data_IF_640339079697
#
_entry.id   IF_640339079697
#
_cell.length_a   1.000
_cell.length_b   1.000
_cell.length_c   1.000
_cell.angle_alpha   90.00
_cell.angle_beta   90.00
_cell.angle_gamma   90.00
#
_symmetry.space_group_name_H-M   'P 1'
#
loop_
_entity.id
_entity.type
_entity.pdbx_description
1 polymer ?
#
# COMPACT_ATOMS: atom_id res chain seq x y z
N UNK A 1 -18.62 14.35 -28.84
CA UNK A 1 -19.70 14.59 -27.37
C UNK A 1 -18.76 13.87 -26.19
N UNK A 2 -18.79 14.65 -25.14
CA UNK A 2 -18.11 14.09 -23.52
C UNK A 2 -19.38 12.68 -23.12
N UNK A 3 -18.58 11.53 -23.19
CA UNK A 3 -19.36 10.53 -22.59
C UNK A 3 -19.41 10.79 -21.03
N UNK A 4 -20.62 10.10 -20.24
CA UNK A 4 -20.95 10.83 -19.28
C UNK A 4 -20.62 9.47 -18.57
N UNK A 5 -19.66 8.76 -17.41
CA UNK A 5 -19.15 7.82 -16.58
C UNK A 5 -20.65 7.67 -15.91
N UNK A 6 -21.21 6.13 -16.24
CA UNK A 6 -22.15 5.67 -15.51
C UNK A 6 -21.33 4.60 -14.66
N UNK A 7 -21.11 5.46 -13.27
CA UNK A 7 -20.64 4.27 -11.91
C UNK A 7 -21.45 5.05 -10.75
N UNK A 8 -21.25 4.07 -9.81
CA UNK A 8 -22.07 4.49 -8.66
C UNK A 8 -21.67 5.60 -7.92
N UNK A 9 -22.23 6.52 -7.06
CA UNK A 9 -21.98 7.56 -6.65
C UNK A 9 -20.70 7.70 -5.90
N UNK A 10 -19.93 8.23 -5.57
CA UNK A 10 -18.86 8.11 -4.84
C UNK A 10 -17.31 7.44 -5.55
N UNK A 11 -17.83 6.76 -6.84
CA UNK A 11 -16.83 6.31 -7.32
C UNK A 11 -15.85 7.76 -7.84
N UNK A 12 -14.11 7.30 -8.23
CA UNK A 12 -13.21 7.81 -8.38
C UNK A 12 -12.87 8.11 -10.24
N UNK A 13 -13.06 8.11 -10.95
CA UNK A 13 -12.19 8.34 -12.11
C UNK A 13 -10.73 8.90 -12.15
N UNK A 14 -9.88 8.24 -12.53
CA UNK A 14 -8.27 8.00 -12.40
C UNK A 14 -8.05 8.69 -13.69
N UNK A 15 -7.58 9.58 -14.24
CA UNK A 15 -7.41 10.31 -14.97
C UNK A 15 -5.77 10.93 -15.56
N UNK A 16 -5.07 10.38 -16.93
CA UNK A 16 -3.85 10.79 -16.95
C UNK A 16 -3.83 11.88 -17.59
N UNK A 17 -2.75 12.80 -16.18
CA UNK A 17 -2.90 14.35 -16.17
C UNK A 17 -2.34 14.81 -17.47
N UNK A 18 -1.83 14.53 -18.35
CA UNK A 18 -0.93 15.69 -19.50
C UNK A 18 -2.18 15.46 -20.68
N UNK A 19 -2.91 14.32 -20.36
CA UNK A 19 -3.88 14.27 -21.89
C UNK A 19 -5.56 14.04 -21.25
N UNK A 20 -5.87 14.22 -20.14
CA UNK A 20 -7.10 13.81 -19.65
C UNK A 20 -7.85 12.53 -20.08
N UNK A 21 -7.03 11.79 -20.60
CA UNK A 21 -8.03 10.30 -20.63
C UNK A 21 -7.63 9.67 -19.39
N UNK A 22 -9.00 9.23 -19.73
CA UNK A 22 -9.63 8.39 -18.38
C UNK A 22 -8.74 6.97 -18.70
N UNK A 23 -8.11 6.29 -17.23
CA UNK A 23 -7.65 5.13 -17.01
C UNK A 23 -7.96 4.14 -16.42
N UNK A 24 -8.77 4.92 -15.31
CA UNK A 24 -9.94 3.31 -14.43
C UNK A 24 -10.89 4.25 -13.66
N UNK A 25 -12.02 3.92 -12.82
CA UNK A 25 -13.08 4.21 -12.72
C UNK A 25 -12.74 3.30 -11.02
N UNK A 26 -12.65 3.75 -9.96
CA UNK A 26 -12.19 2.91 -8.67
C UNK A 26 -14.29 3.25 -8.28
N UNK A 27 -14.83 2.09 -7.77
CA UNK A 27 -15.93 1.80 -7.06
C UNK A 27 -15.18 2.79 -5.64
N UNK A 28 -16.98 3.06 -4.50
CA UNK A 28 -16.43 3.58 -3.74
C UNK A 28 -16.08 3.03 -3.01
N UNK A 29 -16.47 1.24 -2.37
CA UNK A 29 -15.71 0.35 -1.42
C UNK A 29 -14.15 0.33 -1.74
N UNK A 30 -13.59 0.79 -2.96
CA UNK A 30 -12.03 0.37 -3.05
C UNK A 30 -11.51 2.07 -2.62
N UNK A 31 -12.33 2.92 -2.20
CA UNK A 31 -11.72 4.68 -1.99
C UNK A 31 -11.51 4.69 -0.73
N UNK A 32 -11.80 3.74 0.53
CA UNK A 32 -12.15 4.29 2.17
C UNK A 32 -10.87 3.89 1.93
N UNK A 33 -9.56 5.13 2.22
CA UNK A 33 -8.07 4.88 2.63
C UNK A 33 -8.15 4.56 4.15
N UNK A 34 -9.59 5.16 4.46
CA UNK A 34 -9.20 4.74 6.70
C UNK A 34 -9.50 2.90 6.60
N UNK A 35 -10.11 2.79 5.71
CA UNK A 35 -10.10 0.73 5.57
C UNK A 35 -8.94 -0.05 6.47
N UNK A 36 -7.94 0.37 6.56
CA UNK A 36 -6.64 0.46 6.97
C UNK A 36 -5.95 0.66 8.26
N UNK A 37 -6.37 -0.43 9.17
CA UNK A 37 -5.88 0.16 10.69
C UNK A 37 -4.73 -0.31 10.77
N UNK A 38 -3.79 0.76 11.05
CA UNK A 38 -2.08 0.27 11.82
C UNK A 38 -1.91 0.14 12.61
N UNK A 39 -1.72 -1.39 13.51
CA UNK A 39 -1.07 -1.59 14.84
C UNK A 39 0.42 -2.15 14.99
N UNK A 40 0.89 -2.04 15.98
CA UNK A 40 1.56 -3.10 16.38
C UNK A 40 2.09 -3.97 16.71
N UNK A 41 2.38 -5.37 16.12
CA UNK A 41 2.86 -6.73 16.08
C UNK A 41 1.79 -7.06 14.85
N UNK A 42 2.51 -8.21 14.56
CA UNK A 42 1.67 -8.85 13.29
C UNK A 42 1.47 -10.13 14.01
N UNK A 43 -0.06 -10.01 14.59
CA UNK A 43 -0.75 -11.09 15.07
C UNK A 43 -1.67 -11.96 13.95
N UNK A 44 -1.83 -10.95 12.89
CA UNK A 44 -3.14 -11.72 12.18
C UNK A 44 -2.54 -11.60 10.87
N UNK A 45 -2.61 -12.86 10.54
CA UNK A 45 -2.00 -13.48 9.54
C UNK A 45 -2.64 -13.11 7.71
N UNK A 46 -3.93 -12.83 7.54
CA UNK A 46 -4.34 -11.94 6.92
C UNK A 46 -4.18 -10.28 6.62
N UNK A 47 -3.59 -10.30 7.53
CA UNK A 47 -3.51 -8.85 7.36
C UNK A 47 -1.92 -8.82 6.50
N UNK A 48 -1.42 -6.86 6.40
CA UNK A 48 0.25 -7.19 5.56
C UNK A 48 0.87 -7.08 7.10
N UNK A 49 2.27 -6.99 6.72
CA UNK A 49 3.20 -7.17 7.94
C UNK A 49 4.19 -6.44 7.49
N UNK A 50 4.29 -5.37 7.93
CA UNK A 50 5.95 -4.36 8.11
C UNK A 50 6.93 -4.65 8.87
N UNK A 51 7.88 -6.19 8.67
CA UNK A 51 9.00 -5.94 9.57
C UNK A 51 9.91 -4.69 9.56
N UNK A 52 10.21 -5.01 11.22
CA UNK A 52 11.74 -4.47 11.48
C UNK A 52 12.74 -5.13 12.21
N UNK A 53 13.87 -5.16 11.94
CA UNK A 53 14.98 -5.46 12.68
C UNK A 53 15.48 -4.84 14.08
N UNK A 54 15.02 -3.89 14.14
CA UNK A 54 14.84 -2.80 15.11
C UNK A 54 13.78 -2.94 16.66
N UNK A 55 14.50 -2.21 17.69
CA UNK A 55 13.08 -2.24 18.41
C UNK A 55 11.83 -1.79 18.55
N UNK A 56 11.96 -1.12 17.23
CA UNK A 56 10.49 -0.04 17.12
C UNK A 56 9.55 -1.54 16.81
N UNK A 57 9.83 -2.54 16.38
CA UNK A 57 9.03 -3.53 15.88
C UNK A 57 8.43 -4.15 14.75
N UNK A 58 7.29 -4.57 14.49
CA UNK A 58 6.52 -4.78 13.28
C UNK A 58 5.36 -4.10 13.48
N UNK A 59 5.16 -3.47 11.93
CA UNK A 59 3.74 -3.01 11.81
C UNK A 59 2.51 -3.84 11.02
N UNK A 60 1.54 -3.58 11.55
CA UNK A 60 0.17 -4.78 11.40
C UNK A 60 -0.42 -3.65 9.76
N UNK A 61 -1.32 -3.97 8.83
CA UNK A 61 -1.88 -3.26 8.24
C UNK A 61 -3.03 -4.19 7.81
N UNK A 62 -3.87 -3.91 8.35
CA UNK A 62 -5.45 -4.66 7.85
C UNK A 62 -6.26 -3.66 7.58
N UNK A 63 -6.86 -4.14 6.42
CA UNK A 63 -7.88 -3.63 5.54
C UNK A 63 -7.34 -3.53 4.44
N UNK A 64 -7.81 -2.90 3.23
CA UNK A 64 -7.81 -2.55 2.31
C UNK A 64 -8.29 -0.89 1.94
N UNK A 65 -7.08 -0.66 1.33
CA UNK A 65 -7.46 0.75 0.93
C UNK A 65 -5.56 1.28 0.70
N UNK A 66 -5.22 2.49 1.13
CA UNK A 66 -3.61 3.16 0.99
C UNK A 66 -3.91 3.92 2.54
N UNK A 67 -2.17 3.87 2.73
CA UNK A 67 -2.22 4.40 4.55
C UNK A 67 -0.72 4.68 4.02
N UNK A 68 -0.30 6.45 4.40
CA UNK A 68 0.70 6.78 4.61
C UNK A 68 1.33 7.24 5.66
N UNK A 69 2.41 7.12 6.05
CA UNK A 69 3.25 7.65 7.55
C UNK A 69 4.59 7.90 7.53
N UNK A 70 5.25 7.17 8.40
CA UNK A 70 6.72 6.83 8.65
C UNK A 70 7.20 6.02 9.59
N UNK A 71 7.40 5.05 8.96
CA UNK A 71 8.09 3.71 9.69
C UNK A 71 9.39 3.42 9.14
N UNK A 72 10.19 4.20 10.12
CA UNK A 72 12.07 3.58 10.15
C UNK A 72 12.26 2.22 10.20
N UNK A 73 13.31 1.65 9.35
CA UNK A 73 14.01 0.74 9.76
C UNK A 73 13.26 -0.65 9.57
N UNK A 74 12.61 -0.71 7.82
CA UNK A 74 11.96 -1.82 7.56
C UNK A 74 12.88 -2.71 6.45
N UNK A 75 12.44 -3.85 6.78
CA UNK A 75 13.52 -4.72 6.03
C UNK A 75 12.33 -5.84 5.48
N UNK A 76 11.50 -5.79 5.74
CA UNK A 76 10.71 -6.83 4.71
C UNK A 76 9.09 -7.03 4.81
N UNK A 77 8.20 -6.72 3.86
CA UNK A 77 7.06 -6.56 3.62
C UNK A 77 6.10 -7.88 3.57
N UNK A 78 5.24 -7.91 4.14
CA UNK A 78 4.42 -9.62 3.85
C UNK A 78 2.69 -8.78 3.53
N UNK A 79 2.14 -9.40 1.86
CA UNK A 79 1.14 -8.87 1.81
C UNK A 79 -0.37 -9.27 2.63
N UNK A 80 -0.11 -10.60 3.11
CA UNK A 80 -1.24 -10.69 3.94
C UNK A 80 -2.33 -11.55 2.45
N UNK A 81 -3.65 -11.54 3.14
CA UNK A 81 -4.83 -11.92 1.74
C UNK A 81 -4.94 -11.12 0.93
N UNK A 82 -4.72 -10.02 0.50
CA UNK A 82 -4.49 -9.40 -0.54
C UNK A 82 -3.22 -8.96 -1.13
N UNK A 83 -3.70 -8.24 -2.50
CA UNK A 83 -3.13 -7.59 -3.02
C UNK A 83 -2.37 -6.28 -2.66
N UNK A 84 -1.04 -6.19 -3.02
CA UNK A 84 0.05 -5.13 -1.83
C UNK A 84 0.99 -4.26 -2.85
N UNK A 85 1.32 -3.00 -2.19
CA UNK A 85 2.72 -2.76 -2.83
C UNK A 85 3.14 -1.54 -2.01
N UNK A 86 4.28 -1.34 -1.48
CA UNK A 86 4.60 -0.21 -0.62
C UNK A 86 5.80 0.53 -1.44
N UNK A 87 5.37 1.93 -0.24
CA UNK A 87 6.37 3.37 -1.40
C UNK A 87 7.57 2.86 0.15
N UNK A 88 8.82 3.56 -0.20
CA UNK A 88 9.41 3.57 0.73
C UNK A 88 10.50 4.27 0.18
N UNK A 89 11.41 5.10 0.93
CA UNK A 89 12.59 5.52 1.43
C UNK A 89 13.96 5.36 1.75
N UNK A 90 15.03 5.08 0.45
CA UNK A 90 16.34 4.11 0.97
C UNK A 90 17.59 5.58 0.29
N UNK A 91 17.96 6.01 1.22
CA UNK A 91 19.27 6.49 0.93
C UNK A 91 19.06 7.92 0.28
N UNK A 92 17.64 8.80 0.85
CA UNK A 92 17.38 9.50 0.19
C UNK A 92 16.08 9.54 -0.47
N UNK A 93 16.09 8.44 -1.44
CA UNK A 93 15.41 8.41 -2.99
C UNK A 93 14.16 7.42 -2.34
N UNK A 94 13.17 8.34 -2.78
CA UNK A 94 12.05 7.06 -2.95
C UNK A 94 11.65 6.41 -3.86
N UNK A 95 11.30 4.98 -3.35
CA UNK A 95 11.15 3.95 -4.35
C UNK A 95 9.80 3.29 -4.12
N UNK A 96 8.86 2.66 -4.92
CA UNK A 96 7.73 1.80 -4.67
C UNK A 96 8.71 0.58 -5.45
N UNK A 97 7.84 -0.66 -4.43
CA UNK A 97 7.89 -2.17 -4.59
C UNK A 97 6.86 -2.24 -5.49
N UNK A 98 7.76 -3.92 -6.62
CA UNK A 98 6.59 -4.08 -7.68
C UNK A 98 4.85 -4.14 -6.84
N UNK A 99 4.16 -4.58 -7.75
CA UNK A 99 2.83 -4.79 -7.12
C UNK A 99 2.79 -6.31 -7.30
N UNK A 100 2.37 -6.91 -5.82
CA UNK A 100 2.39 -8.30 -5.63
C UNK A 100 0.99 -8.57 -5.30
N UNK A 101 1.03 -10.21 -5.51
CA UNK A 101 -0.26 -10.55 -5.25
C UNK A 101 -0.40 -11.03 -3.27
N UNK A 102 -1.59 -11.73 -3.34
CA UNK A 102 -1.73 -12.27 -2.07
C UNK A 102 -0.61 -13.40 -1.59
N UNK A 103 -0.12 -13.09 -0.01
CA UNK A 103 1.12 -14.21 0.74
C UNK A 103 2.20 -14.34 0.16
N UNK A 104 2.56 -12.97 0.15
CA UNK A 104 4.23 -12.73 -0.48
C UNK A 104 4.44 -12.16 0.14
N UNK A 105 6.04 -11.95 0.53
CA UNK A 105 6.77 -11.39 1.16
C UNK A 105 7.52 -10.63 0.13
N UNK A 106 7.89 -9.47 0.12
CA UNK A 106 9.10 -8.52 -0.08
C UNK A 106 10.25 -8.42 0.79
N UNK A 107 11.47 -8.85 0.59
CA UNK A 107 12.82 -8.47 0.77
C UNK A 107 13.67 -7.71 0.40
N UNK A 108 14.13 -6.89 1.29
CA UNK A 108 15.12 -5.84 0.99
C UNK A 108 16.77 -6.56 0.75
N UNK A 109 16.87 -6.26 -0.07
CA UNK A 109 18.95 -7.48 -0.31
C UNK A 109 19.40 -7.08 0.53
N UNK A 110 20.13 -7.86 1.33
CA UNK A 110 21.31 -7.94 1.91
C UNK A 110 20.20 -7.32 3.51
N UNK A 111 19.50 -7.39 3.72
CA UNK A 111 18.51 -6.98 4.90
C UNK A 111 18.50 -6.00 5.20
N UNK A 112 18.59 -4.76 4.35
CA UNK A 112 18.68 -3.27 4.21
C UNK A 112 18.00 -2.71 4.66
N UNK A 113 18.21 -1.85 5.23
CA UNK A 113 16.50 -1.36 6.68
C UNK A 113 15.98 -0.21 5.78
N UNK A 114 14.95 0.34 5.36
CA UNK A 114 14.42 1.12 4.88
C UNK A 114 13.30 2.14 5.34
N UNK A 115 12.98 3.59 4.76
CA UNK A 115 11.80 4.35 5.71
C UNK A 115 10.59 3.67 5.32
N UNK A 116 9.62 3.46 5.52
CA UNK A 116 8.40 2.73 5.24
C UNK A 116 7.97 4.32 4.83
N UNK A 117 6.72 4.23 3.97
CA UNK A 117 6.42 5.70 3.42
C UNK A 117 5.00 5.41 3.38
N UNK A 118 4.58 4.76 2.86
CA UNK A 118 2.85 4.29 2.50
C UNK A 118 3.20 2.76 2.11
N UNK A 119 1.09 2.10 2.39
CA UNK A 119 0.84 0.77 2.31
C UNK A 119 -0.38 0.93 1.39
N UNK A 120 -0.59 0.34 0.28
CA UNK A 120 -1.51 -0.48 -0.63
C UNK A 120 -1.99 -1.68 -0.41
N UNK A 121 -3.05 -2.17 -0.61
CA UNK A 121 -3.91 -3.23 0.00
C UNK A 121 -5.10 -2.88 -1.26
N UNK A 122 -5.11 -4.09 -2.05
CA UNK A 122 -6.75 -4.75 -2.31
C UNK A 122 -6.76 -5.60 -2.64
#
# INVERSE_FOLDING_TARGET
>A
GSKIIMAKPGSVAVIEPSTGKLLNVIPPSSMNVNAITVTRGCTNKNAGCWTSGSALGNMQFAGSGAVSGTWPYRNAYYTGNLHGFVIYQYKGATMSSPKLGPHLWIRMANNSAVTGKSVTRW
#
